data_IF_950298171117
#
_entry.id   IF_950298171117
#
_cell.length_a   1.000
_cell.length_b   1.000
_cell.length_c   1.000
_cell.angle_alpha   90.00
_cell.angle_beta   90.00
_cell.angle_gamma   90.00
#
_symmetry.space_group_name_H-M   'P 1'
#
loop_
_entity.id
_entity.type
_entity.pdbx_description
1 polymer ?
#
# COMPACT_ATOMS: atom_id res chain seq x y z
N UNK A 1 12.68 2.70 -18.94
CA UNK A 1 12.23 3.13 -17.30
C UNK A 1 11.23 2.76 -17.93
N UNK A 2 10.05 2.04 -17.05
CA UNK A 2 9.12 1.53 -17.09
C UNK A 2 7.85 2.94 -16.09
N UNK A 3 6.98 3.74 -17.06
CA UNK A 3 6.05 4.72 -16.19
C UNK A 3 5.18 4.53 -15.52
N UNK A 4 6.02 3.39 -14.20
CA UNK A 4 4.93 3.25 -13.13
C UNK A 4 3.99 4.54 -12.61
N UNK A 5 2.85 4.55 -12.95
CA UNK A 5 1.46 5.47 -12.72
C UNK A 5 1.11 4.88 -10.85
N UNK A 6 1.64 5.61 -10.02
CA UNK A 6 0.94 5.33 -8.69
C UNK A 6 -0.81 5.90 -8.32
N UNK A 7 -1.38 4.80 -8.19
CA UNK A 7 -2.88 4.77 -8.73
C UNK A 7 -3.65 4.67 -7.37
N UNK A 8 -4.10 5.96 -6.84
CA UNK A 8 -4.90 6.23 -5.61
C UNK A 8 -6.02 5.36 -5.63
N UNK A 9 -6.40 4.73 -4.59
CA UNK A 9 -7.80 4.23 -4.68
C UNK A 9 -7.45 2.58 -4.93
N UNK A 10 -5.97 2.33 -5.68
CA UNK A 10 -5.54 0.98 -5.50
C UNK A 10 -5.04 0.21 -4.51
N UNK A 11 -5.15 -1.24 -4.44
CA UNK A 11 -4.36 -2.17 -4.05
C UNK A 11 -3.10 -2.76 -4.31
N UNK A 12 -2.13 -2.72 -3.10
CA UNK A 12 -0.89 -3.13 -3.67
C UNK A 12 -0.39 -4.10 -2.66
N UNK A 13 0.43 -5.02 -3.00
CA UNK A 13 1.42 -5.91 -1.84
C UNK A 13 2.45 -6.00 -2.07
N UNK A 14 2.89 -5.49 -0.46
CA UNK A 14 4.62 -5.31 -0.15
C UNK A 14 4.79 -6.60 0.20
N UNK A 15 6.38 -7.05 -0.14
CA UNK A 15 6.80 -8.30 1.00
C UNK A 15 8.20 -7.36 0.91
N UNK A 16 8.57 -7.95 2.48
CA UNK A 16 9.34 -7.64 3.64
C UNK A 16 9.48 -9.17 4.67
N UNK A 17 10.71 -9.58 4.52
CA UNK A 17 10.95 -10.56 4.62
C UNK A 17 10.48 -11.65 4.81
N UNK A 18 10.07 -12.08 3.42
CA UNK A 18 8.89 -13.65 3.06
C UNK A 18 7.60 -13.20 3.95
N UNK A 19 7.10 -11.83 4.62
CA UNK A 19 5.87 -11.31 5.04
C UNK A 19 5.28 -10.90 3.67
N UNK A 20 4.01 -10.96 3.01
CA UNK A 20 2.98 -10.12 2.30
C UNK A 20 2.27 -9.03 3.37
N UNK A 21 2.37 -7.87 3.24
CA UNK A 21 1.84 -6.74 3.61
C UNK A 21 0.61 -5.99 2.47
N UNK A 22 -0.76 -6.24 2.59
CA UNK A 22 -1.45 -5.86 1.65
C UNK A 22 -2.17 -4.30 2.39
N UNK A 23 -2.08 -3.29 1.26
CA UNK A 23 -2.42 -1.76 1.62
C UNK A 23 -3.44 -1.65 0.44
N UNK A 24 -3.88 0.00 1.01
CA UNK A 24 -4.49 0.98 -0.28
C UNK A 24 -3.15 2.09 -0.02
N UNK A 25 -3.51 2.62 -1.51
CA UNK A 25 -2.55 3.64 -1.36
C UNK A 25 -3.83 4.60 -1.57
N UNK A 26 -3.88 5.94 -0.61
CA UNK A 26 -4.99 6.77 -0.32
C UNK A 26 -4.38 8.28 -0.96
N UNK A 27 -5.04 9.19 -0.68
CA UNK A 27 -4.61 10.70 -0.59
C UNK A 27 -4.90 11.18 0.47
N UNK A 28 -4.27 11.76 0.78
CA UNK A 28 -3.67 12.47 2.47
C UNK A 28 -3.76 14.04 2.38
N UNK A 29 -4.83 14.39 2.66
CA UNK A 29 -4.40 16.39 2.99
C UNK A 29 -3.86 16.75 4.24
N UNK A 30 -2.93 16.79 4.49
CA UNK A 30 -2.50 17.31 5.86
C UNK A 30 -2.74 19.32 5.90
N UNK A 31 -3.76 19.46 7.02
CA UNK A 31 -4.00 20.87 7.19
C UNK A 31 -2.83 21.54 6.87
N UNK A 32 -2.67 22.87 6.47
CA UNK A 32 -1.45 24.13 6.24
C UNK A 32 -0.54 23.69 5.39
N UNK A 33 -0.50 22.37 5.03
CA UNK A 33 0.58 21.88 3.57
C UNK A 33 0.21 21.09 2.74
N UNK A 34 -0.23 21.74 1.59
CA UNK A 34 -1.04 20.78 0.50
C UNK A 34 0.44 19.54 -0.25
N UNK A 35 0.74 18.97 0.65
CA UNK A 35 1.82 17.89 0.29
C UNK A 35 1.07 16.82 -0.52
N UNK A 36 0.98 16.36 -1.47
CA UNK A 36 0.55 15.06 -1.88
C UNK A 36 1.25 13.75 -1.05
N UNK A 37 0.73 13.51 -0.10
CA UNK A 37 0.82 12.78 1.22
C UNK A 37 0.44 11.40 0.33
N UNK A 38 1.03 10.27 -0.15
CA UNK A 38 0.55 8.68 -0.35
C UNK A 38 0.35 8.28 1.15
N UNK A 39 -0.50 7.89 1.29
CA UNK A 39 -0.88 6.95 2.69
C UNK A 39 -0.82 5.84 2.32
N UNK A 40 -0.12 5.00 3.35
CA UNK A 40 -0.34 3.52 2.64
C UNK A 40 -1.05 3.03 3.99
N UNK A 41 -2.49 2.44 4.35
CA UNK A 41 -2.60 1.86 4.74
C UNK A 41 -3.19 0.31 5.40
N UNK A 42 -2.25 -0.31 6.21
CA UNK A 42 -2.03 -1.90 6.32
C UNK A 42 -3.44 -2.33 6.99
N UNK A 43 -3.98 -3.34 6.50
CA UNK A 43 -5.35 -3.63 7.17
C UNK A 43 -4.15 -5.13 7.98
N UNK A 44 -4.92 -5.18 9.29
CA UNK A 44 -4.88 -5.92 10.35
C UNK A 44 -5.92 -7.08 10.83
N UNK A 45 -5.43 -7.84 11.25
CA UNK A 45 -7.18 -8.49 11.53
C UNK A 45 -7.51 -7.94 12.84
N UNK A 46 -6.91 -6.85 13.60
CA UNK A 46 -7.66 -6.10 14.76
C UNK A 46 -7.31 -4.81 14.87
N UNK A 47 -6.66 -4.22 14.06
CA UNK A 47 -5.82 -2.64 13.70
C UNK A 47 -5.68 -2.64 12.32
N UNK A 48 -6.17 -1.23 11.77
CA UNK A 48 -5.42 -0.65 10.49
C UNK A 48 -4.37 0.04 11.15
N UNK A 49 -3.78 0.48 10.45
CA UNK A 49 -2.27 1.36 10.31
C UNK A 49 -2.04 1.94 9.38
N UNK A 50 -2.34 3.64 9.52
CA UNK A 50 -1.80 4.67 8.00
C UNK A 50 -0.15 5.29 8.53
N UNK A 51 0.66 5.06 7.54
CA UNK A 51 1.61 5.92 7.61
C UNK A 51 1.52 6.48 6.46
N UNK A 52 1.83 7.80 6.38
CA UNK A 52 2.60 8.59 5.46
C UNK A 52 3.38 7.91 4.29
N UNK A 53 3.74 7.57 3.20
CA UNK A 53 4.97 7.12 2.23
C UNK A 53 5.20 8.61 1.46
N UNK A 54 6.61 8.79 1.07
CA UNK A 54 6.96 9.33 0.04
C UNK A 54 6.73 9.15 -1.20
N UNK A 55 6.46 9.33 -2.22
CA UNK A 55 6.18 9.13 -3.97
C UNK A 55 7.72 8.33 -4.37
N UNK A 56 8.87 8.95 -3.79
CA UNK A 56 9.76 8.84 -4.40
C UNK A 56 10.56 7.02 -3.83
N UNK A 57 9.80 7.46 -2.65
CA UNK A 57 10.05 5.91 -1.80
C UNK A 57 8.96 4.48 -2.74
N UNK A 58 7.66 4.52 -2.72
CA UNK A 58 7.00 4.02 -3.44
C UNK A 58 7.40 3.87 -4.76
N UNK A 59 7.98 4.50 -5.08
CA UNK A 59 8.24 4.43 -7.07
C UNK A 59 9.94 3.62 -6.90
N UNK A 60 10.90 3.59 -5.88
CA UNK A 60 12.13 3.12 -5.57
C UNK A 60 11.72 1.60 -5.75
N UNK A 61 10.79 0.84 -4.52
CA UNK A 61 10.19 -0.17 -4.20
C UNK A 61 9.46 -0.58 -5.26
N UNK A 62 8.81 -0.05 -6.01
CA UNK A 62 7.88 -0.24 -7.43
C UNK A 62 9.07 -1.06 -8.15
N UNK A 63 10.11 -0.16 -8.23
CA UNK A 63 11.07 -0.41 -9.48
C UNK A 63 12.46 -2.03 -8.68
N UNK A 64 12.37 -1.78 -7.32
CA UNK A 64 13.18 -3.25 -6.79
C UNK A 64 12.14 -4.15 -6.46
N UNK A 65 10.99 -4.16 -7.40
CA UNK A 65 10.16 -5.59 -7.04
C UNK A 65 9.43 -5.38 -5.93
N UNK A 66 9.60 -4.81 -4.89
CA UNK A 66 8.93 -5.26 -3.54
C UNK A 66 7.51 -4.60 -3.69
N UNK A 67 6.80 -4.35 -4.17
CA UNK A 67 5.37 -3.84 -4.60
C UNK A 67 5.11 -4.24 -5.52
N UNK A 68 3.50 -5.17 -5.66
CA UNK A 68 3.05 -5.13 -6.96
C UNK A 68 1.61 -5.14 -6.45
N UNK A 69 1.22 -4.29 -7.57
CA UNK A 69 -0.33 -3.99 -7.72
C UNK A 69 -1.46 -5.43 -7.60
N UNK A 70 -2.38 -5.17 -7.07
CA UNK A 70 -3.30 -6.38 -6.57
C UNK A 70 -4.67 -5.97 -6.87
N UNK A 71 -5.65 -6.45 -7.43
CA UNK A 71 -6.98 -7.02 -7.17
C UNK A 71 -7.34 -6.46 -6.03
N UNK A 72 -8.59 -5.82 -5.78
CA UNK A 72 -9.73 -5.97 -4.63
C UNK A 72 -9.61 -7.11 -3.85
N UNK A 73 -10.32 -8.13 -5.02
CA UNK A 73 -10.47 -9.35 -4.40
C UNK A 73 -9.88 -10.12 -4.08
N UNK A 74 -8.49 -10.21 -4.78
CA UNK A 74 -6.64 -10.76 -3.90
C UNK A 74 -6.75 -10.01 -2.50
N UNK A 75 -6.40 -9.00 -2.40
CA UNK A 75 -6.50 -7.99 -1.03
C UNK A 75 -7.74 -8.54 -0.09
N UNK A 76 -8.63 -8.63 -0.26
CA UNK A 76 -10.03 -9.41 0.61
C UNK A 76 -9.32 -10.70 0.76
N UNK A 77 -9.31 -11.18 -0.12
CA UNK A 77 -9.00 -12.95 -0.16
C UNK A 77 -8.02 -13.24 1.66
N UNK A 78 -6.88 -12.47 1.03
CA UNK A 78 -5.63 -12.21 1.85
C UNK A 78 -5.84 -11.90 3.24
N UNK A 79 -6.79 -10.68 3.53
CA UNK A 79 -7.10 -10.41 4.72
C UNK A 79 -8.08 -11.75 5.37
N UNK A 80 -8.98 -12.22 4.86
CA UNK A 80 -9.67 -13.32 5.23
C UNK A 80 -9.01 -14.16 5.68
N UNK A 81 -8.20 -14.86 4.35
CA UNK A 81 -7.09 -15.66 5.06
C UNK A 81 -6.36 -16.03 6.24
N UNK A 82 -5.91 -14.18 6.31
CA UNK A 82 -4.74 -14.15 7.65
C UNK A 82 -5.68 -14.16 8.63
N UNK A 83 -6.40 -13.45 8.88
CA UNK A 83 -7.58 -13.06 10.19
C UNK A 83 -8.24 -13.77 10.97
N UNK A 84 -8.08 -15.68 10.31
CA UNK A 84 -8.87 -16.56 10.58
C UNK A 84 -8.55 -16.83 12.42
N UNK A 85 -7.42 -16.94 12.61
CA UNK A 85 -6.95 -17.48 13.79
C UNK A 85 -6.96 -16.59 14.72
#
# INVERSE_FOLDING_TARGET
MLKTKIKVGNYYQLTVDDKKIVFAVLYGFETGKNKDVYATRIYLKNKDFEFPMKKELFKKWVNEKRIEEITAVEALTYILQKGGD
#
